data_IF_744441947459
#
_entry.id   IF_744441947459
#
_cell.length_a   1.000
_cell.length_b   1.000
_cell.length_c   1.000
_cell.angle_alpha   90.00
_cell.angle_beta   90.00
_cell.angle_gamma   90.00
#
_symmetry.space_group_name_H-M   'P 1'
#
loop_
_entity.id
_entity.type
_entity.pdbx_description
1 polymer ?
#
# COMPACT_ATOMS: atom_id res chain seq x y z
N UNK A 1 -1.14 26.23 -4.71
CA UNK A 1 -0.50 24.69 -4.93
C UNK A 1 -1.36 23.74 -6.13
N UNK A 2 -0.84 23.80 -6.69
CA UNK A 2 -1.59 22.61 -8.10
C UNK A 2 -1.87 21.16 -7.40
N UNK A 3 -3.32 20.84 -8.08
CA UNK A 3 -4.04 19.78 -7.13
C UNK A 3 -2.69 18.34 -8.29
N UNK A 4 -2.51 17.75 -7.54
CA UNK A 4 -1.55 16.29 -8.39
C UNK A 4 -3.06 15.09 -8.25
N UNK A 5 -3.08 14.92 -9.76
CA UNK A 5 -3.62 13.14 -9.75
C UNK A 5 -3.14 12.09 -8.84
N UNK A 6 -2.90 12.14 -7.89
CA UNK A 6 -2.15 11.25 -6.79
C UNK A 6 -3.59 11.71 -5.87
N UNK A 7 -3.70 12.62 -5.41
CA UNK A 7 -4.73 13.34 -4.53
C UNK A 7 -6.16 13.25 -4.75
N UNK A 8 -6.28 13.08 -6.03
CA UNK A 8 -7.95 12.68 -6.46
C UNK A 8 -7.88 11.20 -6.52
N UNK A 9 -7.13 10.53 -6.53
CA UNK A 9 -7.31 8.62 -6.21
C UNK A 9 -7.27 8.52 -4.88
N UNK A 10 -5.91 9.10 -4.02
CA UNK A 10 -5.55 9.01 -2.71
C UNK A 10 -6.61 9.34 -2.07
N UNK A 11 -7.50 10.32 -2.15
CA UNK A 11 -8.74 11.13 -1.47
C UNK A 11 -9.93 10.35 -1.24
N UNK A 12 -9.87 8.91 -1.92
CA UNK A 12 -10.88 8.03 -1.25
C UNK A 12 -10.52 7.42 -0.12
N UNK A 13 -9.29 6.84 0.02
CA UNK A 13 -8.80 6.44 1.27
C UNK A 13 -8.63 7.26 2.18
N UNK A 14 -8.44 8.34 1.99
CA UNK A 14 -8.43 9.20 3.13
C UNK A 14 -9.82 9.89 3.32
N UNK A 15 -10.63 10.37 2.83
CA UNK A 15 -11.52 9.90 3.34
C UNK A 15 -12.22 9.26 4.08
N UNK A 16 -12.38 7.91 3.79
CA UNK A 16 -13.08 7.27 4.53
C UNK A 16 -12.33 6.75 5.91
N UNK A 17 -11.18 6.88 5.97
CA UNK A 17 -10.49 7.16 7.49
C UNK A 17 -11.09 8.03 8.04
N UNK A 18 -11.06 9.43 7.58
CA UNK A 18 -11.89 10.53 7.99
C UNK A 18 -13.28 10.67 8.54
N UNK A 19 -13.70 9.44 7.74
CA UNK A 19 -15.27 9.22 8.25
C UNK A 19 -15.84 8.11 9.09
N UNK A 20 -14.56 7.50 9.11
CA UNK A 20 -14.27 6.30 11.21
C UNK A 20 -14.60 7.07 12.28
N UNK A 21 -15.13 6.21 13.08
CA UNK A 21 -15.48 7.23 14.42
C UNK A 21 -14.40 7.41 15.23
N UNK A 22 -13.18 6.59 15.10
CA UNK A 22 -12.17 6.73 16.01
C UNK A 22 -11.33 7.70 15.32
N UNK A 23 -11.74 8.60 13.93
CA UNK A 23 -10.72 9.49 13.41
C UNK A 23 -10.50 10.97 14.12
N UNK A 24 -9.04 11.21 14.62
CA UNK A 24 -9.33 12.94 15.24
C UNK A 24 -8.41 13.60 14.07
N UNK A 25 -7.22 13.40 13.86
CA UNK A 25 -6.32 13.79 13.53
C UNK A 25 -6.10 13.06 11.86
N UNK A 26 -5.35 13.91 10.82
CA UNK A 26 -4.59 13.41 9.83
C UNK A 26 -3.45 14.66 9.50
N UNK A 27 -1.84 14.30 9.50
CA UNK A 27 -0.85 15.35 9.11
C UNK A 27 0.18 14.66 7.89
N UNK A 28 0.53 15.33 7.62
CA UNK A 28 1.39 15.31 6.60
C UNK A 28 2.74 14.56 6.95
N UNK A 29 3.98 13.87 6.48
CA UNK A 29 4.84 13.60 6.95
C UNK A 29 6.46 14.18 6.54
N UNK A 30 7.31 14.53 7.06
CA UNK A 30 8.32 15.14 6.99
C UNK A 30 9.30 14.37 7.16
N UNK A 31 10.45 13.64 6.13
CA UNK A 31 11.48 13.35 6.59
C UNK A 31 12.44 13.66 5.86
N UNK A 32 13.75 13.99 7.09
CA UNK A 32 14.74 15.07 6.66
C UNK A 32 14.50 16.24 6.06
N UNK A 33 13.44 17.11 6.20
CA UNK A 33 13.02 18.24 5.88
C UNK A 33 12.45 18.12 4.26
N UNK A 34 12.15 16.97 3.64
CA UNK A 34 11.38 16.46 2.45
C UNK A 34 9.81 15.81 2.97
N UNK A 35 9.04 16.33 2.42
CA UNK A 35 7.40 16.04 2.74
C UNK A 35 7.25 14.77 1.74
N UNK A 36 6.68 13.43 2.11
CA UNK A 36 6.44 12.78 1.22
C UNK A 36 4.89 12.65 1.09
N UNK A 37 4.73 13.33 -0.33
CA UNK A 37 3.68 13.52 -0.83
C UNK A 37 2.27 12.41 -0.08
N UNK A 38 2.59 11.01 -0.45
CA UNK A 38 1.48 9.61 -0.28
C UNK A 38 1.80 9.62 0.98
N UNK A 39 2.14 10.08 2.08
CA UNK A 39 2.41 9.12 3.36
C UNK A 39 1.39 10.15 4.35
N UNK A 40 0.44 9.88 5.45
CA UNK A 40 -0.36 10.59 6.47
C UNK A 40 0.37 10.01 7.47
N UNK A 41 0.32 10.73 8.84
CA UNK A 41 0.51 10.28 10.13
C UNK A 41 -1.11 10.44 10.72
N UNK A 42 -1.80 9.37 11.06
CA UNK A 42 -3.02 9.12 11.41
C UNK A 42 -3.35 8.91 12.96
N UNK A 43 -4.15 10.29 13.59
CA UNK A 43 -4.17 10.10 15.26
C UNK A 43 -2.85 9.96 16.03
N UNK A 44 -1.69 10.23 15.41
CA UNK A 44 -0.54 10.71 16.10
C UNK A 44 -0.35 9.09 16.51
N UNK A 45 -0.66 8.06 15.67
CA UNK A 45 -0.18 6.26 16.24
C UNK A 45 -0.18 5.84 14.98
N UNK A 46 -0.43 5.65 13.47
CA UNK A 46 0.31 5.29 12.52
C UNK A 46 0.33 5.79 11.68
N UNK A 47 0.71 5.51 10.58
CA UNK A 47 1.22 6.17 9.49
C UNK A 47 0.77 5.31 8.06
N UNK A 48 -0.36 6.19 7.38
CA UNK A 48 -0.30 5.55 6.17
C UNK A 48 0.13 6.03 5.09
N UNK A 49 0.84 4.80 4.11
CA UNK A 49 1.34 5.24 2.99
C UNK A 49 0.43 4.45 1.90
N UNK A 50 0.02 5.52 0.85
CA UNK A 50 -0.48 5.23 -0.20
C UNK A 50 -0.21 5.18 -1.53
N UNK A 51 -0.99 4.42 -2.43
CA UNK A 51 -0.59 4.37 -3.72
C UNK A 51 -2.00 3.71 -4.42
N UNK A 52 -1.72 4.56 -5.57
CA UNK A 52 -3.28 3.98 -6.45
C UNK A 52 -2.64 3.31 -7.81
N UNK A 53 -3.88 2.28 -8.70
CA UNK A 53 -3.49 1.91 -10.00
C UNK A 53 -5.34 2.29 -10.65
N UNK A 54 -5.19 2.39 -11.75
CA UNK A 54 -6.70 3.29 -12.21
C UNK A 54 -7.03 1.57 -13.10
N UNK A 55 -6.58 1.02 -13.57
CA UNK A 55 -6.93 -0.11 -14.21
C UNK A 55 -5.90 -1.17 -13.57
N UNK A 56 -7.14 -2.58 -14.31
CA UNK A 56 -5.94 -3.84 -13.91
C UNK A 56 -5.63 -3.95 -15.35
N UNK A 57 -4.36 -5.11 -15.24
CA UNK A 57 -3.94 -5.59 -16.23
C UNK A 57 -4.92 -6.42 -16.77
N UNK A 58 -4.39 -7.30 -18.47
CA UNK A 58 -4.98 -8.37 -19.11
C UNK A 58 -5.61 -9.63 -17.93
N UNK A 59 -4.85 -9.29 -16.67
CA UNK A 59 -4.90 -10.76 -16.14
C UNK A 59 -6.17 -10.79 -15.02
N UNK A 60 -6.54 -9.19 -14.78
CA UNK A 60 -7.09 -8.78 -13.86
C UNK A 60 -6.26 -7.95 -12.76
N UNK A 61 -4.94 -7.98 -12.63
CA UNK A 61 -4.32 -7.59 -11.52
C UNK A 61 -4.15 -6.10 -11.56
N UNK A 62 -3.94 -5.18 -10.47
CA UNK A 62 -3.41 -3.49 -10.55
C UNK A 62 -2.25 -3.69 -9.47
N UNK A 63 -1.95 -2.97 -10.66
CA UNK A 63 0.25 -3.15 -10.36
C UNK A 63 0.34 -2.46 -9.75
N UNK A 64 1.14 -2.14 -8.50
CA UNK A 64 1.65 -1.16 -7.60
C UNK A 64 3.12 -1.17 -7.21
N UNK A 65 4.02 -0.33 -8.08
CA UNK A 65 5.08 -0.23 -8.12
C UNK A 65 5.77 0.47 -6.83
N UNK A 66 6.42 -0.13 -6.19
CA UNK A 66 7.80 0.60 -5.52
C UNK A 66 9.26 0.07 -5.45
N UNK A 67 9.56 1.52 -6.38
CA UNK A 67 10.78 1.97 -6.53
C UNK A 67 11.63 1.72 -5.36
N UNK A 68 13.18 2.01 -5.43
CA UNK A 68 14.07 2.08 -4.15
C UNK A 68 13.74 3.61 -3.16
N UNK A 69 13.33 4.52 -3.95
CA UNK A 69 13.23 5.55 -2.98
C UNK A 69 11.81 5.59 -2.14
N UNK A 70 10.61 5.07 -2.51
CA UNK A 70 9.88 4.31 -1.92
C UNK A 70 10.15 3.46 -0.96
N UNK A 71 10.79 2.51 -0.79
CA UNK A 71 11.27 1.90 0.58
C UNK A 71 12.14 2.01 0.97
N UNK A 72 12.99 3.30 0.83
CA UNK A 72 13.80 4.32 1.70
C UNK A 72 13.07 5.15 2.11
N UNK A 73 11.66 5.86 1.90
CA UNK A 73 11.11 6.36 2.56
C UNK A 73 10.25 5.44 3.77
N UNK A 74 9.76 4.02 3.58
CA UNK A 74 8.91 3.19 4.37
C UNK A 74 9.65 2.69 5.89
N UNK A 75 11.07 2.77 4.89
CA UNK A 75 11.98 2.24 6.06
C UNK A 75 12.52 3.63 7.20
N UNK A 76 12.67 5.29 6.84
CA UNK A 76 12.98 6.29 7.39
C UNK A 76 11.65 6.58 8.34
N UNK A 77 10.71 6.26 7.35
CA UNK A 77 9.52 6.79 8.41
C UNK A 77 9.34 5.79 9.99
N UNK A 78 10.14 4.40 9.94
CA UNK A 78 9.92 3.34 10.77
C UNK A 78 10.66 4.10 11.44
N UNK A 79 11.98 4.32 11.61
CA UNK A 79 13.18 4.19 12.04
C UNK A 79 13.10 5.99 12.81
N UNK A 80 12.15 6.95 12.26
CA UNK A 80 12.10 8.19 13.12
C UNK A 80 10.73 8.59 13.64
N UNK A 81 10.17 7.12 13.67
CA UNK A 81 8.30 7.82 14.39
C UNK A 81 8.11 6.86 15.43
N UNK A 82 8.90 5.67 15.12
CA UNK A 82 8.56 4.36 15.91
C UNK A 82 7.09 3.95 15.95
N UNK A 83 6.16 4.40 14.98
CA UNK A 83 4.66 4.20 15.12
C UNK A 83 4.79 3.04 14.28
N UNK A 84 3.12 2.26 13.96
CA UNK A 84 3.43 1.20 12.72
C UNK A 84 2.99 1.57 11.14
N UNK A 85 3.35 1.24 10.39
CA UNK A 85 3.08 1.70 8.99
C UNK A 85 2.27 0.47 8.45
N UNK A 86 0.78 1.59 7.05
CA UNK A 86 0.07 0.59 6.82
C UNK A 86 0.47 1.00 5.17
N UNK A 87 0.62 -0.09 4.24
CA UNK A 87 0.53 -0.08 3.12
C UNK A 87 -0.95 0.31 2.23
N UNK A 88 -1.56 1.36 2.37
CA UNK A 88 -3.29 1.57 1.19
C UNK A 88 -2.79 1.16 0.35
N UNK A 89 -3.55 0.61 -0.75
CA UNK A 89 -3.58 0.36 -2.09
C UNK A 89 -4.65 0.49 -2.46
N UNK A 90 -4.73 1.95 -3.87
CA UNK A 90 -6.65 2.04 -4.10
C UNK A 90 -6.44 1.36 -5.26
N UNK A 91 -7.33 0.45 -5.88
CA UNK A 91 -7.92 0.01 -7.01
C UNK A 91 -8.87 0.65 -7.43
N UNK A 92 -8.46 1.79 -8.60
CA UNK A 92 -9.82 3.09 -8.79
C UNK A 92 -11.08 2.17 -9.56
N UNK A 93 -10.87 1.57 -10.57
CA UNK A 93 -11.66 1.04 -11.43
C UNK A 93 -12.08 -0.37 -10.85
N UNK A 94 -12.00 -0.88 -9.79
CA UNK A 94 -12.33 -1.62 -8.59
C UNK A 94 -13.41 -0.78 -7.38
N UNK A 95 -13.18 0.27 -7.55
CA UNK A 95 -13.89 1.27 -6.33
C UNK A 95 -13.49 0.40 -4.93
N UNK A 96 -12.51 0.05 -4.97
CA UNK A 96 -11.93 -0.95 -3.83
C UNK A 96 -10.30 -0.48 -2.85
N UNK A 97 -10.62 -0.30 -1.69
CA UNK A 97 -9.35 -0.44 -1.22
C UNK A 97 -8.65 -1.54 -0.40
N UNK A 98 -7.44 -1.57 -0.40
CA UNK A 98 -6.82 -2.67 0.41
C UNK A 98 -5.91 -1.89 1.41
N UNK A 99 -5.19 -2.36 2.65
CA UNK A 99 -4.45 -2.11 3.23
C UNK A 99 -3.45 -3.25 3.85
N UNK A 100 -2.35 -3.16 3.83
CA UNK A 100 -1.30 -4.43 4.31
C UNK A 100 -0.82 -3.59 5.60
N UNK A 101 -0.39 -4.24 6.75
CA UNK A 101 0.41 -4.12 7.67
C UNK A 101 2.26 -3.95 7.26
N UNK A 102 2.96 -3.17 7.98
CA UNK A 102 4.36 -3.08 7.42
C UNK A 102 4.94 -4.35 7.14
N UNK A 103 4.75 -5.68 8.09
CA UNK A 103 5.46 -6.90 7.98
C UNK A 103 4.39 -7.32 6.93
N UNK A 104 3.33 -7.48 6.61
CA UNK A 104 2.75 -8.01 5.34
C UNK A 104 3.36 -7.71 4.19
N UNK A 105 3.93 -6.17 3.78
CA UNK A 105 4.56 -5.68 2.98
C UNK A 105 5.54 -6.10 2.64
N UNK A 106 6.59 -5.95 4.15
CA UNK A 106 7.81 -6.97 3.62
C UNK A 106 8.17 -7.88 3.56
N UNK A 107 6.70 -9.05 3.70
CA UNK A 107 7.06 -10.60 3.65
C UNK A 107 6.52 -10.65 2.31
N UNK A 108 5.56 -9.40 1.50
CA UNK A 108 5.90 -9.71 0.25
C UNK A 108 7.08 -9.39 -0.54
N UNK A 109 7.85 -8.52 -0.50
CA UNK A 109 9.03 -8.13 -1.02
C UNK A 109 10.15 -8.92 -1.23
N UNK A 110 10.20 -9.92 1.00
CA UNK A 110 11.52 -10.41 0.70
C UNK A 110 11.25 -11.94 0.06
N UNK A 111 10.10 -12.50 0.11
CA UNK A 111 9.56 -13.28 -0.68
C UNK A 111 9.88 -13.65 -2.40
N UNK A 112 9.96 -12.13 -2.89
CA UNK A 112 10.00 -11.82 -4.17
C UNK A 112 11.84 -11.64 -4.25
N UNK A 113 13.05 -11.38 -3.46
CA UNK A 113 14.08 -11.17 -3.26
C UNK A 113 14.29 -12.72 -3.29
N UNK A 114 13.84 -13.40 -1.88
CA UNK A 114 13.98 -14.74 -2.12
C UNK A 114 13.96 -15.57 -3.92
N UNK A 115 12.86 -15.51 -4.28
CA UNK A 115 12.94 -16.14 -5.53
C UNK A 115 12.99 -15.79 -6.91
N UNK A 116 13.93 -14.50 -6.53
CA UNK A 116 15.23 -13.72 -7.75
C UNK A 116 16.39 -14.37 -7.25
N UNK A 117 16.57 -13.99 -5.75
CA UNK A 117 18.12 -14.29 -5.40
C UNK A 117 19.27 -13.30 -5.28
N UNK A 118 18.24 -12.23 -5.67
CA UNK A 118 19.31 -10.72 -5.58
C UNK A 118 17.93 -10.00 -5.54
N UNK A 119 18.61 -8.46 -5.00
CA UNK A 119 17.71 -7.45 -5.38
C UNK A 119 17.16 -6.99 -6.50
N UNK A 120 16.26 -5.85 -6.00
CA UNK A 120 15.83 -5.29 -7.60
C UNK A 120 15.83 -3.92 -7.10
N UNK A 121 15.58 -2.86 -8.58
CA UNK A 121 15.39 -1.70 -8.02
C UNK A 121 13.58 -0.89 -7.76
N UNK A 122 13.29 -2.53 -7.98
CA UNK A 122 11.54 -2.06 -8.14
C UNK A 122 10.86 -3.16 -7.92
N UNK A 123 9.79 -3.77 -7.00
CA UNK A 123 9.06 -4.59 -6.64
C UNK A 123 7.77 -4.09 -7.18
N UNK A 124 6.93 -5.30 -7.93
CA UNK A 124 5.00 -4.81 -8.19
C UNK A 124 4.77 -6.17 -7.37
N UNK A 125 3.41 -5.22 -6.46
CA UNK A 125 2.77 -5.66 -5.30
C UNK A 125 1.87 -5.62 -6.61
N UNK A 126 1.16 -6.85 -6.72
CA UNK A 126 -0.35 -6.68 -7.53
C UNK A 126 -1.50 -7.36 -6.41
N UNK A 127 -2.32 -6.79 -6.88
CA UNK A 127 -3.36 -6.93 -6.26
C UNK A 127 -5.21 -7.05 -7.24
N UNK A 128 -5.24 -8.28 -6.94
CA UNK A 128 -6.71 -8.93 -7.45
C UNK A 128 -7.91 -8.27 -6.48
N UNK A 129 -9.01 -8.26 -7.10
CA UNK A 129 -10.10 -7.13 -6.49
C UNK A 129 -11.31 -8.06 -7.00
N UNK A 130 -11.39 -9.19 -7.55
CA UNK A 130 -12.34 -9.77 -7.81
C UNK A 130 -13.93 -9.99 -7.06
N UNK A 131 -14.90 -9.24 -7.75
CA UNK A 131 -16.25 -9.41 -7.23
C UNK A 131 -16.68 -10.27 -6.38
N UNK A 132 -17.26 -10.11 -5.38
CA UNK A 132 -17.67 -11.08 -4.06
C UNK A 132 -16.82 -11.71 -3.65
N UNK A 133 -14.99 -11.74 -3.84
CA UNK A 133 -13.97 -12.06 -3.40
C UNK A 133 -13.34 -11.56 -2.49
N UNK A 134 -13.09 -12.01 -1.42
CA UNK A 134 -11.73 -11.26 -0.64
C UNK A 134 -10.52 -10.67 -1.98
N UNK A 135 -10.06 -9.54 -1.61
CA UNK A 135 -8.79 -8.86 -2.17
C UNK A 135 -8.13 -10.20 -2.05
N UNK A 136 -7.14 -10.05 -3.17
CA UNK A 136 -5.41 -11.13 -2.89
C UNK A 136 -4.36 -10.14 -3.15
N UNK A 137 -3.60 -9.59 -2.25
CA UNK A 137 -1.70 -9.04 -2.46
C UNK A 137 -0.82 -10.24 -3.05
N UNK A 138 -0.03 -9.57 -3.74
CA UNK A 138 0.81 -10.68 -3.49
C UNK A 138 1.92 -10.07 -4.85
N UNK A 139 2.97 -10.98 -5.11
CA UNK A 139 4.02 -10.68 -6.15
C UNK A 139 4.54 -11.86 -6.69
N UNK A 140 4.83 -11.76 -8.41
CA UNK A 140 4.97 -12.86 -9.18
C UNK A 140 6.29 -13.40 -8.48
N UNK A 141 6.71 -14.82 -8.76
CA UNK A 141 8.22 -15.34 -8.99
C UNK A 141 9.02 -15.22 -10.08
N UNK A 142 10.27 -14.85 -10.27
CA UNK A 142 11.25 -13.76 -10.95
C UNK A 142 10.98 -14.89 -12.04
N UNK A 143 11.43 -14.48 -13.52
CA UNK A 143 10.87 -14.94 -14.82
C UNK A 143 9.83 -15.19 -15.34
N UNK A 144 8.81 -15.59 -13.91
CA UNK A 144 7.54 -16.00 -14.77
C UNK A 144 6.18 -15.54 -14.34
N UNK A 145 5.64 -15.46 -14.75
CA UNK A 145 3.95 -14.95 -14.88
C UNK A 145 2.99 -15.79 -14.06
N UNK A 146 2.63 -15.33 -13.88
CA UNK A 146 1.58 -15.67 -13.08
C UNK A 146 1.44 -16.92 -11.72
N UNK A 147 3.21 -16.99 -11.79
CA UNK A 147 3.32 -18.07 -10.85
C UNK A 147 3.79 -16.89 -9.11
N UNK A 148 3.14 -17.77 -8.25
CA UNK A 148 3.45 -16.23 -7.16
C UNK A 148 5.05 -16.70 -6.16
N UNK A 149 5.69 -15.88 -5.92
CA UNK A 149 6.43 -15.85 -5.02
C UNK A 149 5.76 -16.00 -3.36
N UNK A 150 6.00 -17.03 -3.22
CA UNK A 150 5.57 -17.18 -1.74
C UNK A 150 3.52 -17.30 -1.69
N UNK A 151 3.07 -17.10 -0.52
CA UNK A 151 1.60 -17.21 -0.27
C UNK A 151 0.91 -15.75 -0.84
N UNK A 152 0.08 -15.81 -1.51
CA UNK A 152 -1.02 -14.59 -1.51
C UNK A 152 -1.67 -14.09 -0.44
N UNK A 153 -2.08 -13.12 0.11
CA UNK A 153 -2.25 -12.31 1.39
C UNK A 153 -3.67 -12.04 1.26
N UNK A 154 -4.95 -13.07 1.57
CA UNK A 154 -6.02 -12.11 1.62
C UNK A 154 -6.49 -11.49 2.55
N UNK A 155 -6.93 -10.20 1.54
CA UNK A 155 -7.79 -9.33 2.70
C UNK A 155 -9.46 -8.92 2.57
N UNK A 156 -9.99 -9.22 3.50
CA UNK A 156 -11.15 -8.25 3.89
C UNK A 156 -11.63 -7.22 2.91
N UNK A 157 -12.86 -7.11 1.99
CA UNK A 157 -13.17 -5.85 1.64
C UNK A 157 -13.37 -5.11 2.65
N UNK A 158 -14.27 -5.15 3.80
CA UNK A 158 -14.37 -4.48 4.89
C UNK A 158 -13.42 -4.38 5.88
N UNK A 159 -12.43 -4.69 5.96
CA UNK A 159 -10.98 -4.50 6.82
C UNK A 159 -10.35 -2.88 6.76
N UNK A 160 -10.53 -2.30 6.01
CA UNK A 160 -10.71 -0.77 5.72
C UNK A 160 -11.12 -0.05 5.90
N UNK A 161 -11.66 1.16 6.23
CA UNK A 161 -10.53 1.52 7.14
C UNK A 161 -10.15 0.92 8.69
N UNK A 162 -11.26 0.16 9.16
CA UNK A 162 -10.91 -0.59 10.51
C UNK A 162 -9.64 -1.21 11.09
N UNK A 163 -9.05 -1.31 10.20
CA UNK A 163 -7.40 -1.99 10.59
C UNK A 163 -6.42 -1.19 10.98
N UNK A 164 -6.68 0.24 10.41
CA UNK A 164 -5.46 0.97 11.14
C UNK A 164 -6.22 1.60 12.48
N UNK A 165 -7.38 1.30 13.33
CA UNK A 165 -7.62 2.37 14.42
C UNK A 165 -7.74 0.95 14.84
N UNK A 166 -7.34 0.99 16.22
CA UNK A 166 -7.15 -0.06 17.22
C UNK A 166 -7.79 0.25 18.38
#
# INVERSE_FOLDING_TARGET
>A
MKIRLEHQYIGAAIMQIAEHDQFTAINSIDINGRKVNNAFFINNHCVIFCKYATEHNVNGEYVFTFNKDHIEQIEDITEQKSVEIYICLVCVGASEICCLSKNQYENLISNRKKSKGNEEEKYNILVTATAGKSLSAYVNAAGKKMEYAGKPIKISRNSFPDIIFK
#
